data_IF_479202223679
#
_entry.id   IF_479202223679
#
_cell.length_a   1.000
_cell.length_b   1.000
_cell.length_c   1.000
_cell.angle_alpha   90.00
_cell.angle_beta   90.00
_cell.angle_gamma   90.00
#
_symmetry.space_group_name_H-M   'P 1'
#
loop_
_entity.id
_entity.type
_entity.pdbx_description
1 polymer ?
#
# COMPACT_ATOMS: atom_id res chain seq x y z
N UNK A 1 -3.47 5.92 -5.95
CA UNK A 1 -1.65 6.30 -5.46
C UNK A 1 -2.14 7.95 -5.08
N UNK A 2 -0.61 8.50 -5.01
CA UNK A 2 0.37 9.26 -4.78
C UNK A 2 0.66 10.00 -6.59
N UNK A 3 0.57 9.26 -7.63
CA UNK A 3 0.59 9.82 -9.15
C UNK A 3 -0.12 10.35 -9.49
N UNK A 4 0.39 11.01 -10.48
CA UNK A 4 -0.66 11.73 -11.69
C UNK A 4 -1.87 11.17 -12.25
N UNK A 5 -2.96 11.15 -12.63
CA UNK A 5 -3.89 10.52 -13.19
C UNK A 5 -3.32 10.95 -15.03
N UNK A 6 -3.39 9.92 -15.77
CA UNK A 6 -3.52 9.83 -16.89
C UNK A 6 -4.20 10.89 -18.32
N UNK A 7 -4.00 11.24 -19.23
CA UNK A 7 -4.95 12.00 -19.65
C UNK A 7 -4.43 10.87 -21.64
N UNK A 8 -5.50 10.70 -22.42
CA UNK A 8 -7.16 10.09 -22.03
C UNK A 8 -7.42 9.80 -20.79
N UNK A 9 -8.07 9.82 -19.94
CA UNK A 9 -9.05 9.25 -18.70
C UNK A 9 -9.50 8.23 -19.08
N UNK A 10 -8.75 7.06 -18.79
CA UNK A 10 -9.29 5.94 -18.96
C UNK A 10 -10.89 5.35 -17.78
N UNK A 11 -11.62 4.49 -18.19
CA UNK A 11 -12.79 3.60 -17.80
C UNK A 11 -12.83 3.03 -16.58
N UNK A 12 -11.09 2.53 -16.49
CA UNK A 12 -10.40 1.93 -15.16
C UNK A 12 -9.62 2.20 -14.79
N UNK A 13 -9.93 3.52 -13.72
CA UNK A 13 -8.93 4.27 -12.70
C UNK A 13 -7.54 3.75 -12.49
N UNK A 14 -8.37 2.36 -12.08
CA UNK A 14 -6.92 1.65 -11.16
C UNK A 14 -5.82 0.89 -12.14
N UNK A 15 -6.42 0.86 -13.54
CA UNK A 15 -5.34 0.20 -14.70
C UNK A 15 -5.21 1.15 -15.38
N UNK A 16 -5.20 2.28 -15.12
CA UNK A 16 -4.85 3.85 -16.40
C UNK A 16 -3.25 3.77 -16.60
N UNK A 17 -3.32 3.37 -17.92
CA UNK A 17 -2.31 3.07 -18.79
C UNK A 17 -1.15 4.11 -18.83
N UNK A 18 -1.82 5.41 -18.71
CA UNK A 18 -1.50 6.65 -19.15
C UNK A 18 -0.69 7.25 -17.29
N UNK A 19 -0.74 7.09 -16.70
CA UNK A 19 -0.52 7.14 -15.31
C UNK A 19 0.55 7.09 -14.97
N UNK A 20 1.18 8.61 -14.23
CA UNK A 20 2.46 8.36 -14.32
C UNK A 20 2.65 8.13 -12.11
N UNK A 21 3.61 7.61 -11.96
CA UNK A 21 4.11 7.26 -10.64
C UNK A 21 4.67 8.18 -10.09
N UNK A 22 4.70 8.57 -8.66
CA UNK A 22 5.52 9.29 -7.87
C UNK A 22 6.30 8.29 -7.89
N UNK A 23 8.05 8.27 -8.39
CA UNK A 23 8.93 7.06 -7.84
C UNK A 23 9.46 8.13 -6.68
N UNK A 24 9.86 9.66 -6.48
CA UNK A 24 10.05 9.69 -4.82
C UNK A 24 10.02 8.91 -3.32
N UNK A 25 8.24 8.06 -3.77
CA UNK A 25 8.22 7.38 -2.95
C UNK A 25 8.32 5.90 -2.62
N UNK A 26 8.67 5.95 -3.78
CA UNK A 26 9.49 4.41 -4.44
C UNK A 26 9.93 3.37 -2.75
N UNK A 27 11.06 4.36 -2.04
CA UNK A 27 11.71 3.57 -1.54
C UNK A 27 10.63 3.81 -0.43
N UNK A 28 9.80 4.20 0.38
CA UNK A 28 8.88 4.21 1.36
C UNK A 28 8.14 3.35 1.43
N UNK A 29 6.93 3.16 -0.01
CA UNK A 29 6.23 2.37 -0.36
C UNK A 29 6.76 0.64 0.12
N UNK A 30 8.30 0.76 -0.45
CA UNK A 30 9.03 -0.62 -0.33
C UNK A 30 9.22 -1.05 1.06
N UNK A 31 9.44 0.00 1.69
CA UNK A 31 9.36 0.10 3.34
C UNK A 31 8.23 -0.41 4.16
N UNK A 32 7.27 0.10 3.62
CA UNK A 32 5.75 -0.21 4.20
C UNK A 32 5.94 -1.69 4.05
N UNK A 33 5.88 -1.70 2.31
CA UNK A 33 5.51 -3.59 2.35
C UNK A 33 6.06 -4.80 2.99
N UNK A 34 7.22 -3.94 3.21
CA UNK A 34 8.55 -5.35 3.67
C UNK A 34 7.38 -5.60 5.22
N UNK A 35 6.87 -4.33 6.15
CA UNK A 35 6.11 -4.38 7.28
C UNK A 35 4.98 -5.31 6.87
N UNK A 36 4.15 -4.71 5.94
CA UNK A 36 3.02 -5.97 5.54
C UNK A 36 3.76 -7.15 5.77
N UNK A 37 4.87 -7.43 5.24
CA UNK A 37 5.04 -8.84 4.89
C UNK A 37 5.82 -9.55 5.57
N UNK A 38 6.20 -8.59 7.08
CA UNK A 38 6.60 -8.93 7.80
C UNK A 38 5.13 -9.74 9.23
N UNK A 39 4.53 -8.52 8.89
CA UNK A 39 3.36 -8.89 9.72
C UNK A 39 2.23 -9.80 9.11
N UNK A 40 2.30 -10.59 8.03
CA UNK A 40 1.92 -11.66 7.29
C UNK A 40 2.42 -12.83 8.28
N UNK A 41 3.76 -12.64 8.33
CA UNK A 41 4.29 -14.19 9.06
C UNK A 41 4.79 -14.21 10.88
N UNK A 42 4.58 -12.43 11.60
CA UNK A 42 4.68 -12.69 13.08
C UNK A 42 3.49 -12.31 13.67
N UNK A 43 2.31 -12.20 12.68
CA UNK A 43 1.23 -11.20 13.22
C UNK A 43 1.25 -9.69 13.17
N UNK A 44 0.37 -8.83 13.68
CA UNK A 44 0.41 -7.32 13.30
C UNK A 44 0.81 -6.60 14.90
N UNK A 45 0.92 -7.16 15.71
CA UNK A 45 1.11 -7.55 16.96
C UNK A 45 2.82 -7.07 17.59
N UNK A 46 3.26 -7.94 16.64
CA UNK A 46 5.11 -8.20 16.56
C UNK A 46 5.42 -7.25 15.79
N UNK A 47 4.38 -6.57 14.89
CA UNK A 47 5.25 -6.37 13.87
C UNK A 47 4.87 -4.51 13.88
N UNK A 48 4.08 -4.20 14.82
CA UNK A 48 3.57 -2.85 15.42
C UNK A 48 4.93 -1.80 15.54
N UNK A 49 5.67 -2.37 16.01
CA UNK A 49 7.10 -1.96 16.90
C UNK A 49 7.91 -1.24 15.85
N UNK A 50 8.43 -2.07 14.75
CA UNK A 50 9.19 -1.95 13.94
C UNK A 50 8.68 -1.28 12.90
N UNK A 51 7.12 -0.91 12.85
CA UNK A 51 6.88 0.24 11.72
C UNK A 51 6.24 1.30 12.37
N UNK A 52 6.20 1.69 13.93
CA UNK A 52 6.44 2.76 14.34
C UNK A 52 7.75 3.72 14.81
N UNK A 53 8.65 2.68 15.21
CA UNK A 53 10.12 3.00 14.87
C UNK A 53 10.42 3.89 13.43
N UNK A 54 10.51 2.84 12.28
CA UNK A 54 10.77 3.27 10.81
C UNK A 54 9.47 4.78 10.25
N UNK A 55 8.19 4.49 10.72
CA UNK A 55 7.05 5.78 10.42
C UNK A 55 7.91 7.19 10.73
N UNK A 56 8.29 7.42 11.89
CA UNK A 56 8.85 8.41 12.37
C UNK A 56 9.37 9.26 11.86
N UNK A 57 9.96 8.30 10.66
CA UNK A 57 11.08 9.24 10.17
C UNK A 57 9.88 9.97 8.38
N UNK A 58 8.93 9.91 8.56
CA UNK A 58 8.35 10.16 7.37
C UNK A 58 7.71 11.68 7.68
N UNK A 59 7.85 12.63 6.65
CA UNK A 59 6.68 13.85 7.06
C UNK A 59 5.12 13.27 7.00
N UNK A 60 4.37 14.26 7.65
CA UNK A 60 2.52 13.92 7.66
C UNK A 60 2.48 13.90 6.55
N UNK A 61 2.67 14.98 5.50
CA UNK A 61 2.65 15.04 3.82
C UNK A 61 3.01 13.48 3.36
N UNK A 62 4.03 13.10 3.19
CA UNK A 62 4.29 11.66 2.67
C UNK A 62 3.54 10.78 3.40
N UNK A 63 3.33 10.31 4.66
CA UNK A 63 2.33 9.26 5.13
C UNK A 63 1.20 9.95 4.45
N UNK A 64 0.66 10.38 4.18
CA UNK A 64 -0.58 11.18 3.52
C UNK A 64 -0.46 10.19 1.85
N UNK A 65 0.44 10.37 1.52
CA UNK A 65 0.44 10.01 0.39
C UNK A 65 0.84 8.83 -0.04
N UNK A 66 1.06 8.13 1.08
CA UNK A 66 1.87 6.49 1.44
C UNK A 66 0.31 6.01 1.51
N UNK A 67 -0.34 6.64 2.53
CA UNK A 67 -1.62 5.90 2.79
C UNK A 67 -2.52 5.86 1.52
N UNK A 68 -2.56 6.80 0.44
CA UNK A 68 -3.06 6.55 -0.82
C UNK A 68 -2.79 5.42 -1.47
N UNK A 69 -1.25 5.52 -1.51
CA UNK A 69 -0.48 4.15 -2.40
C UNK A 69 -0.92 3.24 -1.77
N UNK A 70 -0.83 2.86 -0.64
CA UNK A 70 -1.42 1.52 0.34
C UNK A 70 -2.69 1.10 -0.37
N UNK A 71 -3.80 1.79 -0.05
CA UNK A 71 -5.37 1.77 -0.28
C UNK A 71 -5.04 1.43 -1.84
N UNK A 72 -4.57 2.00 -2.94
CA UNK A 72 -4.66 1.67 -4.23
C UNK A 72 -4.01 -0.08 -4.15
N UNK A 73 -3.07 -0.17 -3.57
CA UNK A 73 -2.42 -1.84 -3.53
C UNK A 73 -3.69 -2.73 -3.32
N UNK A 74 -4.26 -2.58 -2.30
CA UNK A 74 -5.46 -2.94 -1.68
C UNK A 74 -6.17 -3.08 -2.88
N UNK A 75 -7.00 -2.26 -3.64
CA UNK A 75 -7.58 -1.91 -4.23
C UNK A 75 -7.53 -3.36 -5.63
N UNK A 76 -6.16 -2.82 -6.16
CA UNK A 76 -5.52 -3.99 -7.04
C UNK A 76 -5.49 -5.24 -7.07
N UNK A 77 -5.11 -5.24 -5.84
CA UNK A 77 -5.32 -7.12 -5.74
C UNK A 77 -6.74 -7.69 -6.22
N UNK A 78 -6.18 -8.48 -7.02
CA UNK A 78 -7.41 -9.84 -8.09
C UNK A 78 -7.35 -11.03 -8.01
N UNK A 79 -9.22 -11.43 -7.80
CA UNK A 79 -8.81 -13.00 -7.53
C UNK A 79 -10.13 -13.36 -8.59
N UNK A 80 -9.72 -14.16 -9.33
CA UNK A 80 -8.48 -15.36 -9.01
C UNK A 80 -7.09 -15.13 -9.68
N UNK A 81 -6.79 -13.93 -10.32
CA UNK A 81 -5.92 -13.86 -11.08
C UNK A 81 -4.31 -13.32 -10.47
N UNK A 82 -4.80 -12.84 -9.19
CA UNK A 82 -3.21 -12.49 -8.77
C UNK A 82 -2.99 -13.55 -7.27
N UNK A 83 -4.14 -14.27 -6.85
CA UNK A 83 -3.90 -14.85 -5.49
C UNK A 83 -5.64 -15.91 -5.46
N UNK A 84 -5.79 -16.93 -4.41
CA UNK A 84 -6.57 -17.22 -4.14
C UNK A 84 -7.22 -16.56 -3.30
N UNK A 85 -9.11 -16.69 -3.10
CA UNK A 85 -9.70 -15.62 -2.47
C UNK A 85 -9.35 -15.90 -0.65
N UNK A 86 -9.06 -16.90 0.04
CA UNK A 86 -8.53 -16.76 1.20
C UNK A 86 -7.22 -16.19 1.34
N UNK A 87 -6.07 -16.51 0.73
CA UNK A 87 -4.83 -15.21 0.37
C UNK A 87 -5.20 -13.55 0.48
N UNK A 88 -5.88 -13.50 -0.67
CA UNK A 88 -6.41 -12.22 -1.19
C UNK A 88 -7.18 -11.43 0.25
N UNK A 89 -7.57 -11.89 1.22
CA UNK A 89 -8.77 -11.60 2.10
C UNK A 89 -7.72 -11.47 2.87
N UNK A 90 -6.91 -11.85 3.31
CA UNK A 90 -5.63 -11.84 4.69
C UNK A 90 -4.95 -10.92 4.06
N UNK A 91 -4.02 -11.10 3.07
CA UNK A 91 -3.18 -9.80 2.36
C UNK A 91 -3.70 -8.39 2.02
N UNK A 92 -5.51 -8.19 2.04
CA UNK A 92 -5.92 -6.98 2.34
C UNK A 92 -6.32 -6.44 3.59
N UNK A 93 -6.66 -7.46 4.46
CA UNK A 93 -6.38 -7.42 6.20
C UNK A 93 -5.24 -6.11 6.57
N UNK A 94 -4.00 -6.82 5.88
CA UNK A 94 -2.94 -6.28 6.52
C UNK A 94 -2.69 -5.14 6.10
N UNK A 95 -2.74 -5.06 4.88
CA UNK A 95 -2.62 -3.52 4.00
C UNK A 95 -3.52 -2.47 4.82
N UNK A 96 -4.99 -3.16 5.21
CA UNK A 96 -5.73 -1.68 6.06
C UNK A 96 -5.06 -1.60 7.06
N UNK A 97 -4.26 -2.86 7.57
CA UNK A 97 -3.74 -2.74 9.44
C UNK A 97 -2.19 -1.39 8.80
N UNK A 98 -1.55 -1.62 7.70
CA UNK A 98 -1.16 -0.50 7.26
C UNK A 98 -1.54 0.76 7.34
N UNK A 99 -2.48 1.00 6.41
CA UNK A 99 -3.52 1.84 6.27
C UNK A 99 -3.62 2.40 7.84
N UNK A 100 -4.13 2.17 8.63
CA UNK A 100 -3.99 2.65 10.00
C UNK A 100 -3.12 2.70 10.92
N UNK A 101 -1.45 2.42 10.53
CA UNK A 101 -0.60 3.17 10.98
C UNK A 101 -0.05 4.05 10.70
N UNK A 102 -0.60 4.12 8.98
CA UNK A 102 -0.10 5.54 8.87
C UNK A 102 -0.85 6.91 9.14
N UNK A 103 -2.18 6.49 9.38
CA UNK A 103 -3.54 7.51 9.64
C UNK A 103 -3.10 8.50 10.55
#
# INVERSE_FOLDING_TARGET
GAGVAGVPRFQAPLADPYAKPNEDLLPAVDLCLRHVAASLLTGTESAAEGVAADLTSFSPSDASQLSRCMVYLRDRVGCPRDMGQAAAMYFRAHLNWMIEQLA
#
